data_IF_307651824184
#
_entry.id   IF_307651824184
#
_cell.length_a   1.000
_cell.length_b   1.000
_cell.length_c   1.000
_cell.angle_alpha   90.00
_cell.angle_beta   90.00
_cell.angle_gamma   90.00
#
_symmetry.space_group_name_H-M   'P 1'
#
loop_
_entity.id
_entity.type
_entity.pdbx_description
1 polymer ?
#
# COMPACT_ATOMS: atom_id res chain seq x y z
N UNK A 1 -49.52 18.43 -42.19
CA UNK A 1 -48.07 17.95 -41.64
C UNK A 1 -47.92 19.01 -40.23
N UNK A 2 -48.35 18.73 -39.19
CA UNK A 2 -48.87 19.20 -37.96
C UNK A 2 -48.16 19.96 -37.40
N UNK A 3 -47.37 21.28 -37.32
CA UNK A 3 -47.06 22.27 -36.32
C UNK A 3 -47.00 21.89 -34.52
N UNK A 4 -48.49 20.81 -34.46
CA UNK A 4 -48.55 20.45 -32.87
C UNK A 4 -47.13 19.20 -32.50
N UNK A 5 -47.11 18.34 -33.76
CA UNK A 5 -46.12 17.32 -33.95
C UNK A 5 -44.95 17.60 -34.31
N UNK A 6 -44.80 18.56 -34.05
CA UNK A 6 -43.03 19.58 -34.10
C UNK A 6 -42.56 19.27 -32.52
N UNK A 7 -44.13 20.41 -32.02
CA UNK A 7 -43.68 20.66 -30.41
C UNK A 7 -43.91 19.02 -29.56
N UNK A 8 -44.71 17.78 -29.85
CA UNK A 8 -44.61 16.58 -29.23
C UNK A 8 -42.94 16.02 -30.01
N UNK A 9 -42.29 15.72 -30.54
CA UNK A 9 -41.66 15.74 -30.96
C UNK A 9 -39.84 16.83 -30.47
N UNK A 10 -40.03 17.91 -29.91
CA UNK A 10 -39.37 18.50 -29.42
C UNK A 10 -39.60 18.38 -27.45
N UNK A 11 -40.54 17.38 -27.37
CA UNK A 11 -40.27 17.18 -26.37
C UNK A 11 -39.78 15.54 -26.08
N UNK A 12 -38.73 15.26 -26.83
CA UNK A 12 -37.19 15.16 -27.51
C UNK A 12 -36.55 15.50 -25.70
N UNK A 13 -36.14 14.35 -25.61
CA UNK A 13 -34.38 14.32 -25.07
C UNK A 13 -34.02 14.30 -23.97
N UNK A 14 -34.82 14.80 -22.41
CA UNK A 14 -34.28 14.85 -21.23
C UNK A 14 -35.09 14.21 -20.25
N UNK A 15 -35.02 12.79 -20.26
CA UNK A 15 -34.53 12.72 -18.65
C UNK A 15 -33.88 12.76 -18.21
N UNK A 16 -33.19 13.71 -17.17
CA UNK A 16 -32.07 13.94 -17.00
C UNK A 16 -31.46 12.76 -15.99
N UNK A 17 -30.27 12.97 -16.86
CA UNK A 17 -29.13 11.84 -15.95
C UNK A 17 -28.77 12.72 -14.76
N UNK A 18 -29.99 12.46 -13.88
CA UNK A 18 -29.23 12.89 -12.53
C UNK A 18 -29.21 11.46 -11.91
N UNK A 19 -28.19 10.66 -12.40
CA UNK A 19 -27.19 9.89 -11.46
C UNK A 19 -26.65 10.76 -10.64
N UNK A 20 -26.97 11.43 -9.61
CA UNK A 20 -26.51 11.71 -8.73
C UNK A 20 -25.71 10.58 -8.18
N UNK A 21 -24.78 9.50 -8.52
CA UNK A 21 -23.59 9.49 -7.73
C UNK A 21 -23.52 10.03 -6.56
N UNK A 22 -24.16 10.43 -5.54
CA UNK A 22 -23.64 10.51 -3.88
C UNK A 22 -22.72 9.88 -3.74
N UNK A 23 -21.21 10.07 -4.40
CA UNK A 23 -19.97 9.61 -3.79
C UNK A 23 -19.65 9.98 -2.54
N UNK A 24 -20.81 9.28 -1.37
CA UNK A 24 -20.22 10.02 -0.16
C UNK A 24 -19.33 8.67 0.58
N UNK A 25 -18.22 8.72 -0.27
CA UNK A 25 -17.08 8.65 0.93
C UNK A 25 -16.40 9.37 0.62
N UNK A 26 -16.24 11.11 0.87
CA UNK A 26 -16.16 12.06 2.22
C UNK A 26 -16.58 11.23 3.15
N UNK A 27 -15.69 10.28 3.57
CA UNK A 27 -15.16 9.84 5.14
C UNK A 27 -13.94 9.78 4.75
N UNK A 28 -13.50 11.08 5.17
CA UNK A 28 -11.98 11.15 5.74
C UNK A 28 -11.81 10.25 5.88
N UNK A 29 -10.45 9.13 6.03
CA UNK A 29 -9.99 8.07 6.88
C UNK A 29 -10.21 8.67 8.37
N UNK A 30 -11.18 8.57 8.96
CA UNK A 30 -11.45 8.78 10.50
C UNK A 30 -10.51 7.08 11.15
N UNK A 31 -9.39 7.17 10.84
CA UNK A 31 -8.63 5.85 10.74
C UNK A 31 -7.86 6.30 11.91
N UNK A 32 -7.03 5.85 13.08
CA UNK A 32 -6.19 5.94 13.99
C UNK A 32 -4.52 5.97 13.32
N UNK A 33 -3.56 6.85 13.44
CA UNK A 33 -2.61 7.04 12.95
C UNK A 33 -2.34 5.21 12.48
N UNK A 34 -2.22 4.46 13.32
CA UNK A 34 -1.96 3.03 13.02
C UNK A 34 -2.85 2.19 11.93
N UNK A 35 -4.22 2.63 11.68
CA UNK A 35 -4.91 2.19 10.56
C UNK A 35 -4.38 2.94 9.59
N UNK A 36 -4.23 4.10 9.13
CA UNK A 36 -3.55 4.60 8.43
C UNK A 36 -2.19 4.24 7.70
N UNK A 37 -1.22 4.24 8.64
CA UNK A 37 -0.05 3.41 8.68
C UNK A 37 -0.04 1.73 7.61
N UNK A 38 -0.97 1.07 8.37
CA UNK A 38 -1.20 -0.11 8.45
C UNK A 38 -1.97 -0.06 6.68
N UNK A 39 -3.01 0.44 6.53
CA UNK A 39 -2.85 0.50 5.28
C UNK A 39 -2.72 0.77 3.88
N UNK A 40 -1.48 2.24 4.53
CA UNK A 40 -0.21 1.88 3.44
C UNK A 40 0.91 0.84 3.64
N UNK A 41 1.05 0.35 4.40
CA UNK A 41 1.79 -0.83 4.56
C UNK A 41 1.14 -1.95 3.40
N UNK A 42 -0.07 -2.03 3.50
CA UNK A 42 -0.76 -3.52 2.92
C UNK A 42 -0.84 -2.78 0.95
N UNK A 43 -1.11 -1.48 1.23
CA UNK A 43 -1.22 -1.23 -0.20
C UNK A 43 0.49 -1.42 -1.32
N UNK A 44 1.31 -0.92 -0.24
CA UNK A 44 3.00 -0.71 -0.95
C UNK A 44 3.36 -2.55 -0.78
N UNK A 45 2.54 -3.47 0.05
CA UNK A 45 3.04 -4.86 0.02
C UNK A 45 2.44 -5.43 -1.72
N UNK A 46 1.00 -4.69 -1.76
CA UNK A 46 0.19 -5.15 -3.39
C UNK A 46 0.92 -4.49 -4.38
N UNK A 47 1.45 -3.80 -4.56
CA UNK A 47 2.57 -2.60 -5.87
C UNK A 47 3.65 -3.67 -5.43
N UNK A 48 4.70 -3.96 -4.46
CA UNK A 48 5.36 -4.94 -4.52
C UNK A 48 5.56 -6.29 -5.85
N UNK A 49 4.39 -7.06 -5.12
CA UNK A 49 3.92 -8.24 -5.92
C UNK A 49 3.52 -7.93 -7.77
N UNK A 50 3.29 -6.77 -7.80
CA UNK A 50 2.85 -6.25 -9.03
C UNK A 50 4.55 -5.37 -9.79
N UNK A 51 5.34 -5.25 -8.87
CA UNK A 51 6.61 -5.00 -8.82
C UNK A 51 6.56 -3.13 -9.59
N UNK A 52 5.58 -2.94 -8.92
CA UNK A 52 5.40 -1.26 -8.84
C UNK A 52 5.85 -0.32 -7.72
N UNK A 53 7.55 -0.65 -7.86
CA UNK A 53 8.41 0.13 -7.20
C UNK A 53 8.14 1.32 -6.71
N UNK A 54 7.78 2.45 -7.26
CA UNK A 54 7.56 3.63 -7.15
C UNK A 54 6.20 3.99 -6.65
N UNK A 55 4.98 3.21 -6.94
CA UNK A 55 3.99 3.28 -5.84
C UNK A 55 4.14 2.95 -4.86
N UNK A 56 5.09 1.63 -4.56
CA UNK A 56 5.22 1.46 -3.00
C UNK A 56 6.32 1.69 -2.55
N UNK A 57 7.16 2.63 -2.96
CA UNK A 57 7.97 3.31 -2.03
C UNK A 57 7.07 4.73 -1.89
N UNK A 58 6.53 5.30 -2.75
CA UNK A 58 5.59 6.18 -2.11
C UNK A 58 4.81 5.97 -0.89
N UNK A 59 3.40 5.35 -0.97
CA UNK A 59 3.09 4.15 0.04
C UNK A 59 3.73 4.33 1.18
N UNK A 60 4.98 3.36 1.51
CA UNK A 60 5.33 3.25 2.48
C UNK A 60 6.74 4.54 3.30
N UNK A 61 6.90 5.49 1.86
CA UNK A 61 7.38 6.95 2.63
C UNK A 61 6.46 7.59 3.82
N UNK A 62 5.15 7.62 2.80
CA UNK A 62 4.24 8.36 4.01
C UNK A 62 3.93 7.51 5.24
N UNK A 63 4.06 6.05 5.34
CA UNK A 63 3.80 4.80 6.39
C UNK A 63 5.10 5.37 7.42
N UNK A 64 5.95 5.75 6.90
CA UNK A 64 7.41 5.90 7.66
C UNK A 64 7.38 7.14 8.34
N UNK A 65 7.03 8.56 7.60
CA UNK A 65 6.59 9.77 7.68
C UNK A 65 5.95 9.80 9.07
N UNK A 66 4.75 9.00 9.52
CA UNK A 66 3.47 8.78 10.13
C UNK A 66 4.30 7.80 11.71
N UNK A 67 4.99 6.43 11.36
CA UNK A 67 5.08 5.98 12.21
C UNK A 67 7.08 5.36 11.80
N UNK A 68 7.89 6.26 12.60
CA UNK A 68 9.23 5.60 11.96
C UNK A 68 9.89 4.86 13.18
N UNK A 69 9.18 4.72 13.74
CA UNK A 69 9.30 3.10 14.60
C UNK A 69 8.76 2.18 14.93
N UNK A 70 7.55 2.17 13.32
CA UNK A 70 7.23 0.61 13.36
C UNK A 70 7.65 -0.43 12.94
N UNK A 71 7.92 -1.36 13.48
CA UNK A 71 8.30 -3.07 13.02
C UNK A 71 7.96 -3.41 11.78
N UNK A 72 6.65 -3.01 11.47
CA UNK A 72 5.76 -3.47 9.91
C UNK A 72 6.00 -2.54 9.23
N UNK A 73 6.49 -0.89 9.51
CA UNK A 73 7.02 0.07 8.43
C UNK A 73 8.81 -0.72 8.22
N UNK A 74 8.98 -1.06 8.53
CA UNK A 74 10.46 -1.43 8.48
C UNK A 74 10.51 -2.71 7.96
N UNK A 75 9.55 -3.56 8.24
CA UNK A 75 9.47 -4.64 7.06
C UNK A 75 9.28 -4.92 5.88
N UNK A 76 8.65 -3.78 5.66
CA UNK A 76 7.72 -3.54 4.32
C UNK A 76 8.56 -2.33 3.70
N UNK A 77 9.79 -1.89 3.83
CA UNK A 77 10.74 -1.29 3.80
C UNK A 77 11.99 -1.95 3.08
N UNK A 78 12.28 -2.94 4.11
CA UNK A 78 12.79 -4.07 3.62
C UNK A 78 12.87 -5.21 2.73
N UNK A 79 11.62 -5.32 2.73
CA UNK A 79 10.72 -5.91 1.41
C UNK A 79 10.96 -5.60 -0.16
N UNK A 80 10.90 -4.02 0.06
CA UNK A 80 10.69 -3.25 -1.03
C UNK A 80 12.18 -3.10 -1.64
N UNK A 81 13.22 -2.95 -0.75
CA UNK A 81 14.96 -2.57 -1.19
C UNK A 81 15.12 -4.21 -1.52
N UNK A 82 14.45 -5.12 -0.62
CA UNK A 82 15.06 -6.38 -0.93
C UNK A 82 14.58 -6.87 -2.95
N UNK A 83 13.39 -6.95 -3.23
CA UNK A 83 12.96 -6.76 -4.79
C UNK A 83 13.76 -5.69 -5.17
N UNK A 84 13.91 -4.27 -4.91
CA UNK A 84 14.67 -3.49 -5.91
C UNK A 84 16.34 -4.02 -5.73
N UNK A 85 16.64 -5.23 -5.19
CA UNK A 85 18.05 -5.40 -5.41
C UNK A 85 18.70 -4.33 -4.68
N UNK A 86 18.39 -3.48 -3.41
CA UNK A 86 19.09 -2.75 -2.86
C UNK A 86 19.33 -3.62 -1.52
N UNK A 87 20.47 -4.56 -1.16
CA UNK A 87 20.23 -5.75 -0.51
C UNK A 87 21.09 -4.99 1.18
N UNK A 88 21.97 -3.82 1.00
CA UNK A 88 22.46 -3.48 2.14
C UNK A 88 20.93 -2.71 2.74
N UNK A 89 20.60 -1.80 1.86
CA UNK A 89 19.19 -1.15 2.63
C UNK A 89 18.01 -2.01 2.99
N UNK A 90 18.02 -3.27 2.72
CA UNK A 90 17.03 -4.51 3.10
C UNK A 90 17.24 -4.58 4.51
N UNK A 91 18.54 -5.16 4.63
CA UNK A 91 19.55 -5.97 5.62
C UNK A 91 19.25 -4.65 6.76
N UNK A 92 19.29 -3.94 6.74
CA UNK A 92 19.48 -2.22 7.43
C UNK A 92 17.98 -2.63 8.06
N UNK A 93 16.90 -2.21 7.07
CA UNK A 93 15.38 -1.92 7.46
C UNK A 93 14.99 -3.71 8.47
N UNK A 94 15.68 -4.84 7.73
CA UNK A 94 14.91 -6.01 8.28
C UNK A 94 15.56 -5.77 10.06
N UNK A 95 16.76 -5.85 9.97
CA UNK A 95 17.24 -5.74 11.65
C UNK A 95 16.54 -4.71 12.50
N UNK A 96 16.40 -3.25 11.45
CA UNK A 96 15.55 -2.57 12.58
C UNK A 96 14.15 -2.96 12.49
N UNK A 97 13.60 -3.49 12.08
CA UNK A 97 12.00 -4.29 12.41
C UNK A 97 12.37 -5.54 13.61
N UNK A 98 13.27 -5.96 13.36
CA UNK A 98 13.54 -7.11 14.17
C UNK A 98 13.98 -6.26 15.53
N UNK A 99 14.64 -5.58 16.01
CA UNK A 99 14.67 -4.67 17.08
C UNK A 99 13.40 -3.82 17.94
N UNK A 100 12.55 -3.30 17.13
CA UNK A 100 11.18 -2.47 16.83
C UNK A 100 10.24 -3.87 17.57
N UNK A 101 10.28 -5.17 16.60
CA UNK A 101 9.19 -5.89 17.25
C UNK A 101 9.30 -6.84 17.65
N UNK A 102 10.07 -6.96 19.11
CA UNK A 102 10.28 -7.95 19.70
C UNK A 102 9.82 -8.89 19.99
N UNK A 103 10.17 -10.57 19.68
CA UNK A 103 8.61 -11.29 20.08
C UNK A 103 7.87 -11.48 18.94
N UNK A 104 7.99 -11.22 17.99
CA UNK A 104 7.53 -11.52 16.35
C UNK A 104 8.03 -11.88 15.62
N UNK A 105 7.58 -12.95 15.66
CA UNK A 105 8.58 -14.54 14.81
C UNK A 105 8.34 -14.26 13.06
N UNK A 106 7.23 -13.20 12.64
CA UNK A 106 7.03 -13.24 11.40
C UNK A 106 8.23 -12.35 11.17
N UNK A 107 8.54 -11.73 11.49
CA UNK A 107 9.82 -10.73 10.96
C UNK A 107 11.30 -10.80 11.31
N UNK A 108 11.33 -12.08 12.00
CA UNK A 108 12.71 -13.18 12.11
C UNK A 108 12.58 -13.79 10.78
N UNK A 109 11.74 -14.43 10.80
CA UNK A 109 11.33 -15.46 9.35
C UNK A 109 11.30 -14.60 8.29
N UNK A 110 10.57 -13.29 8.14
CA UNK A 110 10.95 -12.36 6.82
C UNK A 110 13.00 -11.82 6.46
N UNK A 111 13.48 -11.90 7.86
CA UNK A 111 14.70 -11.86 7.46
C UNK A 111 15.73 -12.67 7.51
N UNK A 112 15.13 -14.29 7.79
CA UNK A 112 16.06 -15.16 7.33
C UNK A 112 15.69 -16.09 6.24
N UNK A 113 14.37 -15.48 5.49
CA UNK A 113 14.31 -15.42 4.26
C UNK A 113 15.31 -14.58 2.91
N UNK A 114 15.32 -12.98 3.52
CA UNK A 114 15.98 -12.68 2.79
C UNK A 114 17.78 -13.34 3.00
N UNK A 115 18.30 -13.69 3.83
CA UNK A 115 19.76 -14.27 4.51
C UNK A 115 19.27 -15.48 3.37
N UNK A 116 19.11 -16.09 3.02
CA UNK A 116 18.58 -17.10 2.71
C UNK A 116 18.60 -17.30 0.96
N UNK A 117 17.90 -16.07 0.36
CA UNK A 117 17.82 -15.61 -0.80
C UNK A 117 18.92 -14.85 -1.27
N UNK A 118 19.94 -14.05 -0.07
CA UNK A 118 20.95 -13.77 -0.28
C UNK A 118 22.68 -14.79 -0.44
N UNK A 119 22.21 -15.76 -0.11
CA UNK A 119 23.44 -16.98 -0.19
C UNK A 119 23.74 -17.07 1.30
N UNK A 120 23.38 -16.12 2.36
CA UNK A 120 23.89 -16.20 3.93
C UNK A 120 22.99 -17.81 4.47
N UNK A 121 23.29 -18.76 4.10
CA UNK A 121 22.43 -19.66 4.69
C UNK A 121 22.83 -19.85 6.49
N UNK A 122 23.86 -20.16 6.88
CA UNK A 122 24.46 -20.73 8.18
C UNK A 122 23.54 -19.53 8.79
N UNK A 123 23.37 -17.93 8.24
CA UNK A 123 22.78 -16.79 9.71
C UNK A 123 21.02 -17.14 9.56
N UNK A 124 20.56 -17.75 8.23
CA UNK A 124 19.26 -17.67 8.01
C UNK A 124 18.78 -18.67 9.39
N UNK A 125 19.95 -19.53 9.56
CA UNK A 125 19.14 -20.76 10.61
C UNK A 125 19.66 -20.29 12.10
N UNK A 126 20.10 -19.55 12.63
CA UNK A 126 20.52 -19.21 13.62
C UNK A 126 18.53 -18.01 14.57
#
# INVERSE_FOLDING_TARGET
MNRRFKILIALLLTPCLTACVTSSRGVAPSGTVDQIVESRVHAAKQYLVSKDFVAARRHLKKAYELAPNSADVHDALALMFQYSGELIMAETHYQQAIALGDGDSRLRNNYANFLYQTGRYDEALE
#
